data_IF_847406805009
#
_entry.id   IF_847406805009
#
_cell.length_a   1.000
_cell.length_b   1.000
_cell.length_c   1.000
_cell.angle_alpha   90.00
_cell.angle_beta   90.00
_cell.angle_gamma   90.00
#
_symmetry.space_group_name_H-M   'P 1'
#
loop_
_entity.id
_entity.type
_entity.pdbx_description
1 polymer ?
#
# COMPACT_ATOMS: atom_id res chain seq x y z
N UNK A 1 -5.54 11.25 40.51
CA UNK A 1 -4.19 11.01 39.90
C UNK A 1 -3.83 10.45 38.93
N UNK A 2 -3.49 11.13 37.75
CA UNK A 2 -3.55 10.36 36.41
C UNK A 2 -2.08 11.68 35.28
N UNK A 3 -0.86 10.85 35.36
CA UNK A 3 -0.18 12.16 34.96
C UNK A 3 1.28 10.80 34.83
N UNK A 4 1.87 10.65 33.30
CA UNK A 4 2.67 10.18 33.30
C UNK A 4 2.64 9.80 31.84
N UNK A 5 2.85 10.19 30.55
CA UNK A 5 2.96 10.38 29.04
C UNK A 5 3.58 11.43 28.68
N UNK A 6 4.58 11.73 28.90
CA UNK A 6 5.96 12.57 28.09
C UNK A 6 5.86 12.65 27.32
N UNK A 7 6.05 12.23 25.87
CA UNK A 7 6.68 11.74 24.59
C UNK A 7 8.06 12.33 24.97
N UNK A 8 8.78 10.79 24.79
CA UNK A 8 10.22 10.89 24.36
C UNK A 8 11.11 11.02 22.97
N UNK A 9 12.09 11.58 22.83
CA UNK A 9 12.48 12.42 21.54
C UNK A 9 12.98 11.05 20.96
N UNK A 10 12.65 10.57 20.27
CA UNK A 10 13.14 9.55 18.65
C UNK A 10 14.65 9.23 18.10
N UNK A 11 14.89 8.22 18.12
CA UNK A 11 15.88 8.62 17.16
C UNK A 11 15.94 8.12 15.64
N UNK A 12 16.69 8.66 14.87
CA UNK A 12 16.80 7.76 13.74
C UNK A 12 17.03 6.93 13.70
N UNK A 13 16.14 5.79 13.08
CA UNK A 13 16.67 4.41 12.87
C UNK A 13 17.36 3.79 11.00
N UNK A 14 18.47 3.22 10.85
CA UNK A 14 18.68 3.05 9.66
C UNK A 14 18.18 1.44 9.47
N UNK A 15 17.78 1.92 8.36
CA UNK A 15 16.72 0.54 7.47
C UNK A 15 17.82 -0.45 6.85
N UNK A 16 18.27 -1.37 7.04
CA UNK A 16 18.86 -2.20 5.24
C UNK A 16 18.74 -2.32 4.57
N UNK A 17 18.77 -2.19 3.30
CA UNK A 17 18.10 -2.56 1.82
C UNK A 17 18.18 -3.83 2.09
N UNK A 18 16.29 -4.71 0.96
CA UNK A 18 16.06 -6.12 1.09
C UNK A 18 17.48 -6.63 -0.01
N UNK A 19 18.13 -6.08 -0.71
CA UNK A 19 19.42 -6.43 -1.29
C UNK A 19 20.45 -7.04 -0.31
N UNK A 20 20.68 -6.93 0.72
CA UNK A 20 21.29 -7.23 2.10
C UNK A 20 21.54 -8.48 2.06
N UNK A 21 19.91 -8.79 2.26
CA UNK A 21 20.04 -10.41 2.85
C UNK A 21 20.02 -11.33 1.49
N UNK A 22 20.28 -10.64 0.11
CA UNK A 22 21.03 -11.95 -0.53
C UNK A 22 22.60 -11.89 -0.23
N UNK A 23 23.43 -10.69 0.05
CA UNK A 23 24.88 -10.35 0.19
C UNK A 23 25.09 -11.41 1.48
N UNK A 24 24.41 -11.22 2.22
CA UNK A 24 24.83 -11.78 3.86
C UNK A 24 23.60 -13.03 4.07
N UNK A 25 24.14 -14.17 4.26
CA UNK A 25 23.31 -15.21 4.52
C UNK A 25 22.70 -14.55 6.15
N UNK A 26 21.24 -15.63 6.03
CA UNK A 26 21.21 -15.02 7.76
C UNK A 26 21.33 -15.93 8.57
N UNK A 27 22.09 -17.52 8.14
CA UNK A 27 22.39 -18.43 8.99
C UNK A 27 23.69 -17.93 9.74
N UNK A 28 24.48 -16.78 8.97
CA UNK A 28 25.50 -15.93 9.19
C UNK A 28 25.11 -14.74 10.45
N UNK A 29 24.47 -14.56 10.98
CA UNK A 29 23.66 -13.72 12.24
C UNK A 29 24.35 -13.98 13.05
N UNK A 30 24.48 -15.41 13.38
CA UNK A 30 24.87 -15.77 14.82
C UNK A 30 26.16 -15.73 14.97
N UNK A 31 27.10 -15.46 14.05
CA UNK A 31 28.72 -15.31 13.98
C UNK A 31 29.03 -13.38 13.85
N UNK A 32 28.06 -12.75 13.96
CA UNK A 32 28.36 -11.38 14.24
C UNK A 32 28.04 -10.86 15.84
N UNK A 33 29.25 -9.99 16.12
CA UNK A 33 29.18 -8.59 17.65
C UNK A 33 28.04 -7.63 17.35
N UNK A 34 27.32 -8.21 17.12
CA UNK A 34 26.01 -6.83 18.04
C UNK A 34 26.07 -5.90 19.09
N UNK A 35 26.06 -4.96 18.45
CA UNK A 35 25.55 -3.86 19.67
C UNK A 35 24.74 -3.22 20.16
N UNK A 36 24.31 -2.96 20.97
CA UNK A 36 23.59 -3.34 22.34
C UNK A 36 23.13 -1.43 22.89
N UNK A 37 21.89 -1.35 22.67
CA UNK A 37 21.28 -0.08 23.24
C UNK A 37 20.28 0.12 23.71
N UNK A 38 19.47 0.92 25.02
CA UNK A 38 18.45 0.57 25.56
C UNK A 38 18.02 -1.00 25.89
N UNK A 39 18.95 -1.74 26.08
CA UNK A 39 18.60 -2.99 26.64
C UNK A 39 17.93 -4.15 24.96
N UNK A 40 18.10 -3.42 23.81
CA UNK A 40 18.23 -4.08 22.56
C UNK A 40 19.09 -4.12 22.01
N UNK A 41 19.61 -5.65 21.38
CA UNK A 41 20.47 -5.35 19.89
C UNK A 41 19.96 -4.82 19.01
N UNK A 42 20.87 -4.29 18.13
CA UNK A 42 20.89 -3.04 17.40
C UNK A 42 21.35 -4.15 16.06
N UNK A 43 22.40 -3.05 15.56
CA UNK A 43 23.03 -3.45 14.29
C UNK A 43 24.22 -4.00 14.56
N UNK A 44 24.66 -4.84 13.70
CA UNK A 44 26.25 -5.65 14.05
C UNK A 44 27.38 -4.65 13.89
N UNK A 45 28.97 -4.47 14.59
CA UNK A 45 29.45 -4.08 14.45
C UNK A 45 30.65 -3.85 13.24
N UNK A 46 30.15 -4.82 11.87
CA UNK A 46 30.41 -4.80 10.71
C UNK A 46 29.73 -6.26 9.92
N UNK A 47 29.63 -5.80 8.75
CA UNK A 47 29.36 -6.89 7.82
C UNK A 47 30.11 -7.31 6.39
N UNK A 48 30.37 -8.75 6.46
CA UNK A 48 31.45 -9.54 5.78
C UNK A 48 30.49 -10.17 4.60
N UNK A 49 30.61 -9.86 3.46
CA UNK A 49 30.22 -10.43 2.24
C UNK A 49 30.85 -11.35 1.85
N UNK A 50 30.06 -12.88 1.77
CA UNK A 50 30.79 -14.12 1.61
C UNK A 50 30.61 -14.22 -0.21
N UNK A 51 31.16 -13.67 -1.26
CA UNK A 51 31.39 -13.85 -2.75
C UNK A 51 31.88 -14.68 -2.81
N UNK A 52 31.30 -15.49 -3.96
CA UNK A 52 32.43 -16.75 -5.07
C UNK A 52 33.28 -16.18 -5.39
N UNK A 53 34.37 -16.89 -5.18
CA UNK A 53 35.77 -16.69 -5.79
C UNK A 53 35.72 -17.07 -7.79
N UNK A 54 35.04 -17.84 -7.89
CA UNK A 54 34.94 -18.33 -9.46
C UNK A 54 34.33 -17.10 -9.98
N UNK A 55 33.11 -16.19 -9.73
CA UNK A 55 33.16 -15.02 -10.09
C UNK A 55 34.00 -13.70 -10.34
N UNK A 56 35.10 -13.95 -9.60
CA UNK A 56 36.23 -13.20 -9.85
C UNK A 56 37.65 -13.89 -10.80
N UNK A 57 37.38 -14.80 -11.64
CA UNK A 57 38.51 -15.48 -12.54
C UNK A 57 37.91 -16.28 -13.49
N UNK A 58 38.32 -15.59 -14.51
CA UNK A 58 37.04 -16.25 -15.78
C UNK A 58 37.91 -17.42 -16.00
N UNK A 59 37.11 -18.84 -16.17
CA UNK A 59 37.86 -20.31 -16.42
C UNK A 59 38.05 -19.83 -18.32
N UNK A 60 38.76 -20.30 -19.37
CA UNK A 60 38.54 -21.30 -20.18
C UNK A 60 38.39 -22.62 -20.40
N UNK A 61 37.74 -23.06 -21.74
CA UNK A 61 37.75 -24.41 -21.94
C UNK A 61 38.88 -25.00 -23.20
N UNK A 62 38.91 -25.99 -23.69
CA UNK A 62 39.07 -26.81 -24.19
C UNK A 62 39.05 -28.14 -24.77
N UNK A 63 39.23 -29.16 -25.62
CA UNK A 63 38.92 -30.52 -26.04
C UNK A 63 39.99 -31.15 -26.52
N UNK A 64 40.32 -32.62 -27.16
CA UNK A 64 39.30 -33.40 -27.57
C UNK A 64 39.81 -35.20 -27.98
N UNK A 65 39.18 -36.69 -27.44
CA UNK A 65 39.59 -37.29 -28.25
C UNK A 65 40.32 -38.77 -27.51
N UNK A 66 40.53 -39.97 -28.35
CA UNK A 66 39.33 -40.60 -28.87
C UNK A 66 40.05 -41.76 -29.49
N UNK A 67 39.43 -43.12 -29.80
CA UNK A 67 40.05 -44.23 -30.37
C UNK A 67 40.90 -44.70 -30.38
N UNK A 68 41.50 -46.38 -30.64
CA UNK A 68 41.08 -47.38 -31.62
C UNK A 68 41.78 -48.95 -31.17
N UNK A 69 41.43 -50.29 -31.48
CA UNK A 69 41.88 -51.14 -31.04
C UNK A 69 42.45 -51.87 -31.86
N UNK A 70 42.30 -53.66 -31.44
CA UNK A 70 42.54 -54.77 -32.38
C UNK A 70 44.21 -55.82 -32.64
N UNK A 71 44.04 -57.02 -32.96
CA UNK A 71 43.20 -58.06 -32.98
C UNK A 71 44.01 -59.25 -32.15
N UNK A 72 44.16 -60.33 -32.52
CA UNK A 72 44.18 -61.49 -33.72
C UNK A 72 43.86 -63.07 -33.58
N UNK A 73 42.97 -63.53 -33.93
CA UNK A 73 43.12 -65.38 -34.25
C UNK A 73 43.81 -66.46 -33.75
N UNK A 74 42.91 -67.14 -33.31
CA UNK A 74 43.03 -68.78 -34.03
C UNK A 74 43.50 -70.03 -33.42
N UNK A 75 43.04 -71.42 -33.06
CA UNK A 75 43.40 -72.46 -33.21
C UNK A 75 42.40 -73.85 -33.13
N UNK A 76 42.06 -74.68 -33.82
CA UNK A 76 41.99 -76.09 -33.90
C UNK A 76 40.44 -77.02 -33.68
N UNK A 77 40.34 -77.33 -34.77
CA UNK A 77 38.95 -78.33 -35.35
C UNK A 77 38.23 -79.19 -34.17
N UNK A 78 38.79 -79.71 -32.85
CA UNK A 78 38.50 -80.43 -32.17
C UNK A 78 38.10 -79.65 -30.64
N UNK A 79 37.89 -77.99 -30.52
CA UNK A 79 37.36 -77.32 -30.02
C UNK A 79 35.83 -77.07 -30.66
N UNK A 80 36.03 -77.61 -32.19
CA UNK A 80 34.51 -76.80 -32.76
C UNK A 80 33.50 -77.80 -32.31
N UNK A 81 33.50 -78.76 -31.56
CA UNK A 81 32.10 -79.42 -31.00
C UNK A 81 31.50 -79.01 -29.70
N UNK A 82 32.93 -78.83 -28.86
CA UNK A 82 33.04 -77.92 -27.72
C UNK A 82 32.51 -76.78 -27.72
N UNK A 83 32.78 -75.84 -28.89
CA UNK A 83 32.55 -74.33 -29.11
C UNK A 83 30.96 -74.43 -29.85
N UNK A 84 30.46 -75.58 -30.37
CA UNK A 84 29.48 -75.59 -30.80
C UNK A 84 28.61 -75.81 -29.41
N UNK A 85 28.85 -76.95 -28.78
CA UNK A 85 27.80 -76.64 -27.28
C UNK A 85 27.63 -75.69 -26.72
N UNK A 86 29.33 -74.78 -26.45
CA UNK A 86 29.39 -73.48 -25.81
C UNK A 86 28.49 -72.77 -26.59
N UNK A 87 28.52 -72.10 -27.98
CA UNK A 87 27.78 -71.07 -28.81
C UNK A 87 26.37 -71.78 -28.48
N UNK A 88 26.03 -72.81 -28.50
CA UNK A 88 24.28 -72.87 -28.29
C UNK A 88 24.26 -72.91 -27.23
N UNK A 89 24.94 -72.81 -25.57
CA UNK A 89 24.82 -72.23 -24.38
C UNK A 89 24.63 -71.02 -24.34
N UNK A 90 25.74 -70.20 -24.61
CA UNK A 90 25.56 -69.06 -25.07
C UNK A 90 24.65 -68.05 -25.41
N UNK A 91 23.81 -68.66 -27.00
CA UNK A 91 22.92 -68.41 -28.01
C UNK A 91 21.49 -68.68 -26.43
N UNK A 92 21.69 -70.04 -25.96
CA UNK A 92 20.58 -70.20 -24.89
C UNK A 92 20.40 -69.16 -23.61
N UNK A 93 21.64 -69.11 -23.48
CA UNK A 93 21.77 -67.50 -22.02
C UNK A 93 21.29 -66.18 -22.66
N UNK A 94 21.68 -65.78 -23.91
CA UNK A 94 21.92 -65.02 -24.48
C UNK A 94 19.97 -64.46 -25.22
N UNK A 95 19.19 -65.93 -24.93
CA UNK A 95 17.68 -65.58 -25.25
C UNK A 95 17.24 -65.40 -24.13
N UNK A 96 17.67 -66.35 -22.95
CA UNK A 96 16.77 -65.77 -21.60
C UNK A 96 16.91 -64.49 -20.80
N UNK A 97 18.40 -64.20 -21.41
CA UNK A 97 18.98 -62.98 -21.05
C UNK A 97 17.77 -61.81 -21.92
N UNK A 98 17.56 -61.81 -22.98
CA UNK A 98 16.75 -61.23 -24.02
C UNK A 98 15.64 -61.57 -23.82
N UNK A 99 14.87 -61.86 -23.67
CA UNK A 99 13.29 -62.31 -23.01
C UNK A 99 13.27 -61.58 -21.44
N UNK A 100 13.94 -61.97 -20.42
CA UNK A 100 14.18 -61.47 -19.36
C UNK A 100 13.98 -59.75 -19.19
N UNK A 101 15.04 -59.01 -20.25
CA UNK A 101 14.74 -57.73 -20.66
C UNK A 101 14.23 -57.59 -21.55
N UNK A 102 13.18 -58.30 -22.01
CA UNK A 102 11.84 -57.93 -22.85
C UNK A 102 10.42 -57.50 -21.84
N UNK A 103 10.65 -58.72 -20.71
CA UNK A 103 9.70 -58.59 -19.73
C UNK A 103 9.63 -57.35 -19.02
N UNK A 104 10.90 -57.23 -18.89
CA UNK A 104 11.07 -55.97 -17.74
C UNK A 104 11.36 -54.26 -18.48
N UNK A 105 10.87 -54.38 -19.77
CA UNK A 105 10.77 -53.39 -20.70
C UNK A 105 9.30 -52.98 -20.33
N UNK A 106 8.75 -54.16 -21.11
CA UNK A 106 7.05 -53.96 -21.18
C UNK A 106 6.72 -54.03 -19.62
N UNK A 107 6.93 -54.07 -18.35
CA UNK A 107 6.30 -53.67 -17.43
C UNK A 107 6.36 -51.99 -17.01
N UNK A 108 7.38 -51.91 -17.44
CA UNK A 108 8.18 -50.48 -17.33
C UNK A 108 7.20 -49.56 -17.81
N UNK A 109 6.88 -50.17 -19.35
CA UNK A 109 6.00 -49.13 -20.47
C UNK A 109 4.84 -49.59 -20.16
N UNK A 110 4.02 -50.06 -19.54
CA UNK A 110 2.53 -50.32 -18.55
C UNK A 110 2.91 -49.19 -17.55
N UNK A 111 3.81 -48.82 -16.42
CA UNK A 111 3.96 -48.17 -15.45
C UNK A 111 4.16 -46.51 -16.19
N UNK A 112 4.60 -46.28 -16.76
CA UNK A 112 4.65 -45.55 -18.06
C UNK A 112 3.16 -44.57 -18.36
N UNK A 113 2.84 -45.61 -18.93
CA UNK A 113 1.96 -45.46 -19.67
C UNK A 113 0.15 -45.12 -18.41
N UNK A 114 0.34 -45.49 -17.71
CA UNK A 114 -0.96 -45.49 -16.39
C UNK A 114 -0.12 -43.84 -15.30
N UNK A 115 1.26 -43.67 -15.47
CA UNK A 115 1.68 -41.95 -15.16
C UNK A 115 1.41 -41.45 -15.76
N UNK A 116 1.07 -41.62 -16.83
CA UNK A 116 0.94 -40.20 -18.05
C UNK A 116 -0.52 -40.48 -18.75
N UNK A 117 -1.28 -41.13 -18.29
CA UNK A 117 -3.13 -41.59 -18.08
C UNK A 117 -3.37 -40.85 -17.00
N UNK A 118 -3.14 -40.74 -15.57
CA UNK A 118 -3.20 -39.94 -14.56
C UNK A 118 -2.70 -38.71 -14.51
N UNK A 119 -1.75 -38.23 -14.80
CA UNK A 119 -1.17 -36.81 -14.85
C UNK A 119 -2.21 -35.50 -16.15
N UNK A 120 -2.55 -37.01 -17.39
CA UNK A 120 -3.53 -36.24 -18.28
C UNK A 120 -4.84 -35.87 -17.49
N UNK A 121 -5.47 -36.84 -16.84
CA UNK A 121 -6.46 -36.83 -16.01
C UNK A 121 -6.92 -35.71 -15.07
N UNK A 122 -5.84 -35.25 -14.57
CA UNK A 122 -5.29 -33.87 -12.98
C UNK A 122 -5.70 -32.79 -14.00
N UNK A 123 -4.48 -32.37 -15.33
CA UNK A 123 -4.50 -31.61 -16.00
C UNK A 123 -6.08 -31.37 -16.92
N UNK A 124 -6.85 -32.54 -17.50
CA UNK A 124 -8.25 -31.97 -17.69
C UNK A 124 -9.17 -31.62 -16.33
N UNK A 125 -8.57 -31.56 -15.05
CA UNK A 125 -9.54 -31.51 -14.13
C UNK A 125 -9.16 -29.70 -13.69
N UNK A 126 -7.89 -29.27 -14.31
CA UNK A 126 -7.72 -28.02 -13.66
C UNK A 126 -7.91 -27.24 -15.07
N UNK A 127 -8.32 -27.69 -16.14
CA UNK A 127 -8.35 -26.72 -17.29
C UNK A 127 -10.18 -26.93 -17.08
N UNK A 128 -10.97 -27.11 -16.85
CA UNK A 128 -12.37 -27.63 -16.38
C UNK A 128 -12.65 -26.50 -15.15
N UNK A 129 -11.52 -26.66 -14.00
CA UNK A 129 -11.52 -25.43 -13.15
C UNK A 129 -11.30 -24.24 -13.60
N UNK A 130 -10.29 -24.13 -14.41
CA UNK A 130 -10.14 -22.43 -14.97
C UNK A 130 -11.22 -22.08 -15.99
N UNK A 131 -11.93 -22.86 -16.72
CA UNK A 131 -13.04 -22.76 -17.44
C UNK A 131 -13.97 -21.91 -16.63
N UNK A 132 -13.95 -23.00 -15.27
CA UNK A 132 -15.50 -21.84 -14.61
C UNK A 132 -15.28 -21.00 -14.06
N UNK A 133 -13.83 -20.03 -14.06
CA UNK A 133 -13.58 -18.76 -13.42
C UNK A 133 -13.34 -18.13 -14.38
N UNK A 134 -13.16 -18.43 -15.75
CA UNK A 134 -13.36 -17.62 -16.73
C UNK A 134 -14.45 -17.23 -17.37
N UNK A 135 -15.33 -18.17 -17.21
CA UNK A 135 -17.25 -17.16 -17.32
C UNK A 135 -17.48 -16.80 -16.21
N UNK A 136 -16.64 -16.98 -15.21
CA UNK A 136 -17.45 -15.85 -13.91
C UNK A 136 -16.64 -14.48 -14.03
N UNK A 137 -15.80 -14.08 -14.76
CA UNK A 137 -14.94 -13.30 -15.03
C UNK A 137 -15.74 -12.73 -15.81
N UNK A 138 -15.61 -13.04 -16.78
CA UNK A 138 -16.74 -12.60 -18.21
C UNK A 138 -17.94 -11.71 -17.60
N UNK A 139 -18.57 -12.56 -16.67
CA UNK A 139 -20.35 -12.37 -15.72
C UNK A 139 -19.94 -11.52 -15.46
N UNK A 140 -19.02 -10.93 -14.57
CA UNK A 140 -18.45 -9.71 -13.70
C UNK A 140 -17.80 -8.51 -14.48
N UNK A 141 -16.91 -8.77 -15.41
CA UNK A 141 -16.88 -7.35 -16.24
C UNK A 141 -18.20 -7.44 -17.11
N UNK A 142 -18.85 -7.74 -17.86
CA UNK A 142 -20.74 -7.07 -18.31
C UNK A 142 -21.17 -6.51 -17.55
N UNK A 143 -21.63 -7.06 -16.03
CA UNK A 143 -21.76 -6.47 -14.68
C UNK A 143 -21.30 -4.55 -14.48
N UNK A 144 -20.02 -4.94 -14.27
CA UNK A 144 -19.30 -3.81 -14.20
C UNK A 144 -19.63 -2.92 -15.47
N UNK A 145 -19.45 -3.57 -16.46
CA UNK A 145 -19.48 -2.55 -17.66
C UNK A 145 -21.26 -1.83 -17.87
N UNK A 146 -22.04 -2.54 -17.46
CA UNK A 146 -23.39 -2.41 -17.17
C UNK A 146 -23.16 -0.75 -16.45
N UNK A 147 -22.71 -0.93 -15.21
CA UNK A 147 -23.02 -0.40 -14.31
C UNK A 147 -21.77 1.17 -14.44
N UNK A 148 -20.68 1.05 -15.01
CA UNK A 148 -20.11 1.86 -15.69
C UNK A 148 -20.76 2.57 -16.64
N UNK A 149 -21.53 2.27 -17.62
CA UNK A 149 -22.33 3.38 -18.58
C UNK A 149 -23.78 3.70 -17.62
N UNK A 150 -23.72 2.94 -16.41
CA UNK A 150 -25.16 3.71 -16.01
C UNK A 150 -24.86 5.19 -15.13
N UNK A 151 -23.15 4.79 -14.08
CA UNK A 151 -22.39 5.74 -13.84
C UNK A 151 -22.04 6.92 -14.38
N UNK A 152 -21.53 6.84 -15.77
CA UNK A 152 -21.65 7.96 -16.86
C UNK A 152 -22.67 8.01 -17.04
N UNK A 153 -23.86 7.48 -17.45
CA UNK A 153 -24.91 8.59 -17.38
C UNK A 153 -25.45 9.39 -16.43
N UNK A 154 -25.39 8.94 -15.35
CA UNK A 154 -25.67 9.89 -14.17
C UNK A 154 -24.49 11.12 -13.62
N UNK A 155 -23.14 10.89 -14.19
CA UNK A 155 -22.47 11.35 -13.90
C UNK A 155 -22.38 13.07 -15.40
N UNK A 156 -22.83 12.10 -16.61
CA UNK A 156 -23.74 13.42 -17.52
C UNK A 156 -24.84 14.33 -16.85
N UNK A 157 -25.87 13.60 -16.14
CA UNK A 157 -26.82 14.43 -15.93
C UNK A 157 -26.81 15.15 -14.66
N UNK A 158 -25.71 14.75 -13.78
CA UNK A 158 -24.92 16.08 -12.97
C UNK A 158 -24.32 17.11 -13.43
N UNK A 159 -23.84 16.66 -14.31
CA UNK A 159 -22.84 18.19 -15.27
C UNK A 159 -23.57 19.16 -15.79
N UNK A 160 -24.87 18.23 -16.38
CA UNK A 160 -26.05 19.03 -16.77
C UNK A 160 -26.54 20.58 -16.12
N UNK A 161 -26.89 19.41 -14.71
CA UNK A 161 -27.35 20.43 -13.93
C UNK A 161 -26.40 21.29 -13.15
N UNK A 162 -25.15 20.93 -13.45
CA UNK A 162 -23.91 21.69 -12.47
C UNK A 162 -23.77 22.66 -13.74
N UNK A 163 -24.28 22.22 -14.98
CA UNK A 163 -24.21 23.66 -16.02
C UNK A 163 -25.22 24.60 -15.63
N UNK A 164 -26.32 24.09 -15.55
CA UNK A 164 -27.48 24.86 -15.62
C UNK A 164 -27.68 25.87 -14.39
N UNK A 165 -26.71 25.18 -13.38
CA UNK A 165 -26.94 25.95 -11.95
C UNK A 165 -25.89 26.92 -12.16
N UNK A 166 -24.55 26.61 -12.90
CA UNK A 166 -22.96 27.43 -12.76
C UNK A 166 -23.98 28.66 -13.81
N UNK A 167 -24.79 28.78 -14.44
CA UNK A 167 -25.28 29.99 -15.09
C UNK A 167 -26.13 31.12 -14.21
N UNK A 168 -26.79 30.27 -13.03
CA UNK A 168 -26.88 31.16 -12.03
C UNK A 168 -26.09 31.79 -10.96
N UNK A 169 -24.61 31.24 -11.31
CA UNK A 169 -23.73 31.32 -10.11
C UNK A 169 -22.58 32.56 -10.44
N UNK A 170 -22.91 32.87 -11.79
CA UNK A 170 -21.61 34.65 -12.73
C UNK A 170 -21.75 35.21 -11.62
N UNK A 171 -22.96 35.86 -10.80
CA UNK A 171 -23.09 36.68 -10.39
C UNK A 171 -21.87 36.47 -9.23
N UNK A 172 -21.10 35.67 -8.36
CA UNK A 172 -20.75 35.59 -7.23
C UNK A 172 -18.67 35.27 -7.82
N UNK A 173 -18.43 35.82 -8.08
CA UNK A 173 -17.03 35.70 -8.81
C UNK A 173 -16.03 36.35 -7.53
N UNK A 174 -15.82 35.46 -6.13
CA UNK A 174 -15.32 36.03 -5.43
C UNK A 174 -14.32 34.47 -4.97
N UNK A 175 -13.29 34.51 -5.33
CA UNK A 175 -12.23 33.44 -4.97
C UNK A 175 -12.21 33.34 -3.04
N UNK A 176 -12.93 32.01 -2.93
CA UNK A 176 -12.42 31.47 -1.42
C UNK A 176 -11.77 31.72 -0.70
N UNK A 177 -11.39 32.20 0.40
CA UNK A 177 -10.53 32.49 1.39
C UNK A 177 -9.95 31.53 1.48
N UNK A 178 -10.30 30.26 2.42
CA UNK A 178 -9.99 28.85 2.48
C UNK A 178 -11.25 28.24 2.79
N UNK A 179 -11.21 26.80 1.84
CA UNK A 179 -12.24 25.85 2.43
C UNK A 179 -11.95 25.33 3.62
N UNK A 180 -13.11 24.91 4.27
CA UNK A 180 -12.89 23.99 5.56
C UNK A 180 -13.45 22.49 5.58
N UNK A 181 -12.64 22.00 6.03
CA UNK A 181 -13.08 20.42 6.29
C UNK A 181 -12.89 20.37 8.13
N UNK A 182 -14.10 19.34 7.92
CA UNK A 182 -14.22 18.53 9.56
C UNK A 182 -13.92 17.54 9.05
N UNK A 183 -12.91 16.40 9.90
CA UNK A 183 -12.40 15.27 9.72
C UNK A 183 -13.64 14.29 10.73
N UNK A 184 -13.90 13.60 10.27
CA UNK A 184 -14.85 12.70 11.23
C UNK A 184 -14.68 11.08 10.34
N UNK A 185 -15.21 10.32 11.29
CA UNK A 185 -15.07 8.55 11.50
C UNK A 185 -16.80 8.03 11.78
N UNK A 186 -16.94 7.97 12.63
CA UNK A 186 -17.86 7.05 13.45
C UNK A 186 -19.01 8.16 14.71
N UNK A 187 -18.20 8.94 15.04
CA UNK A 187 -19.20 10.09 16.13
C UNK A 187 -20.10 11.10 15.68
N UNK A 188 -21.27 10.98 15.21
CA UNK A 188 -22.10 11.86 14.79
C UNK A 188 -23.09 12.80 15.67
N UNK A 189 -23.01 12.02 16.58
CA UNK A 189 -23.05 13.33 17.79
C UNK A 189 -21.95 14.31 18.03
N UNK A 190 -21.02 13.80 17.66
CA UNK A 190 -19.89 15.49 17.89
C UNK A 190 -19.83 16.32 16.50
N UNK A 191 -19.99 15.32 15.38
CA UNK A 191 -19.89 15.48 14.04
C UNK A 191 -21.36 16.82 13.98
N UNK A 192 -22.77 16.58 14.45
CA UNK A 192 -23.68 17.44 14.27
C UNK A 192 -23.14 19.00 15.59
N UNK A 193 -22.49 18.23 16.98
CA UNK A 193 -21.88 19.77 17.34
C UNK A 193 -21.18 20.73 16.71
N UNK A 194 -20.03 19.98 15.97
CA UNK A 194 -19.52 20.93 15.35
C UNK A 194 -20.13 21.86 13.89
N UNK A 195 -20.74 20.69 13.23
CA UNK A 195 -21.49 21.49 12.12
C UNK A 195 -22.54 22.66 12.53
N UNK A 196 -23.46 22.38 13.69
CA UNK A 196 -24.37 23.55 14.56
C UNK A 196 -23.30 24.54 14.77
N UNK A 197 -21.99 24.58 15.34
CA UNK A 197 -21.11 25.87 15.54
C UNK A 197 -20.73 26.62 14.61
N UNK A 198 -20.13 25.72 13.49
CA UNK A 198 -19.92 26.14 12.39
C UNK A 198 -20.83 26.99 11.77
N UNK A 199 -21.73 26.71 11.48
CA UNK A 199 -23.02 26.73 10.68
C UNK A 199 -23.67 27.99 11.40
N UNK A 200 -23.55 28.50 12.84
CA UNK A 200 -24.01 29.36 13.61
C UNK A 200 -23.58 31.06 13.28
N UNK A 201 -22.29 30.77 12.88
CA UNK A 201 -21.26 32.27 12.10
C UNK A 201 -21.08 31.83 11.19
N UNK A 202 -20.83 31.09 10.32
CA UNK A 202 -20.74 31.01 8.72
C UNK A 202 -21.74 31.56 8.10
N UNK A 203 -22.79 31.37 7.87
CA UNK A 203 -23.72 31.91 6.93
C UNK A 203 -23.52 33.18 6.23
N UNK A 204 -22.60 34.20 6.85
CA UNK A 204 -22.75 35.39 6.23
C UNK A 204 -21.17 35.52 5.36
N UNK A 205 -20.64 34.46 5.65
CA UNK A 205 -18.91 34.26 4.70
C UNK A 205 -19.25 33.15 4.02
N UNK A 206 -20.14 32.05 4.21
CA UNK A 206 -20.17 30.52 3.14
C UNK A 206 -19.54 30.74 1.88
N UNK A 207 -19.40 31.46 1.15
CA UNK A 207 -18.92 31.97 -0.07
C UNK A 207 -17.36 31.92 -0.13
N UNK A 208 -16.83 32.27 1.04
CA UNK A 208 -14.86 32.56 1.49
C UNK A 208 -14.86 31.38 1.86
N UNK A 209 -15.41 30.82 3.03
CA UNK A 209 -15.56 29.40 3.90
C UNK A 209 -16.66 28.41 3.13
N UNK A 210 -16.79 27.79 2.08
CA UNK A 210 -17.01 26.66 1.44
C UNK A 210 -16.39 25.07 2.72
N UNK A 211 -17.88 24.91 3.14
CA UNK A 211 -17.56 23.83 4.25
C UNK A 211 -17.72 22.52 4.10
N UNK A 212 -17.05 21.92 3.56
CA UNK A 212 -16.38 19.86 3.76
C UNK A 212 -16.81 19.52 5.04
N UNK A 213 -17.69 17.80 4.42
CA UNK A 213 -17.28 17.05 5.43
C UNK A 213 -16.46 15.71 5.04
N UNK A 214 -15.45 15.30 5.34
CA UNK A 214 -14.43 14.17 5.27
C UNK A 214 -14.74 13.00 5.99
N UNK A 215 -15.47 11.92 5.80
CA UNK A 215 -15.88 11.10 6.76
C UNK A 215 -15.00 9.89 6.10
N UNK A 216 -14.14 9.23 7.66
CA UNK A 216 -13.51 7.80 7.51
C UNK A 216 -14.57 6.99 7.20
N UNK A 217 -14.49 5.42 6.75
CA UNK A 217 -15.10 4.44 6.94
C UNK A 217 -16.74 4.44 6.43
N UNK A 218 -17.55 3.47 6.96
CA UNK A 218 -18.80 3.41 6.71
C UNK A 218 -19.70 3.25 7.26
N UNK A 219 -19.92 4.60 8.36
CA UNK A 219 -20.58 4.30 9.26
C UNK A 219 -22.18 5.32 8.95
N UNK A 220 -22.81 4.79 8.33
CA UNK A 220 -24.23 5.25 8.15
C UNK A 220 -24.62 6.60 8.67
N UNK A 221 -24.43 6.39 9.92
CA UNK A 221 -25.52 7.65 11.38
C UNK A 221 -24.51 8.79 10.94
N UNK A 222 -23.31 8.18 10.83
CA UNK A 222 -22.28 9.98 10.14
C UNK A 222 -22.57 10.50 8.84
N UNK A 223 -23.00 9.52 7.90
CA UNK A 223 -23.21 10.35 6.27
C UNK A 223 -24.55 10.57 6.51
N UNK A 224 -25.35 10.02 6.69
CA UNK A 224 -26.86 10.69 6.66
C UNK A 224 -26.74 11.73 7.69
N UNK A 225 -25.99 11.91 9.08
CA UNK A 225 -25.77 13.32 9.49
C UNK A 225 -25.29 14.64 8.61
N UNK A 226 -24.29 13.84 8.17
CA UNK A 226 -23.64 15.22 7.19
C UNK A 226 -24.64 15.47 5.84
N UNK A 227 -25.52 14.63 5.05
CA UNK A 227 -26.21 14.67 4.23
C UNK A 227 -27.37 15.53 4.85
N UNK A 228 -27.78 15.35 5.41
CA UNK A 228 -28.91 16.38 6.27
C UNK A 228 -28.78 18.00 5.92
N UNK A 229 -27.70 18.12 5.76
CA UNK A 229 -27.30 19.70 5.41
C UNK A 229 -26.86 19.77 4.21
N UNK A 230 -27.80 20.80 3.58
CA UNK A 230 -28.11 21.08 2.36
C UNK A 230 -26.91 22.24 1.62
N UNK A 231 -26.10 23.04 2.98
CA UNK A 231 -25.19 23.81 2.83
C UNK A 231 -23.71 23.27 2.52
N UNK A 232 -23.85 22.06 2.70
CA UNK A 232 -22.60 21.25 3.20
C UNK A 232 -22.08 20.26 1.98
N UNK A 233 -20.67 20.12 1.81
CA UNK A 233 -20.31 19.17 0.70
C UNK A 233 -19.55 17.96 1.82
N UNK A 234 -20.23 16.81 1.05
CA UNK A 234 -20.31 15.33 1.97
C UNK A 234 -18.72 14.73 0.84
N UNK A 235 -17.72 14.10 1.77
CA UNK A 235 -16.89 13.29 1.17
C UNK A 235 -16.48 12.09 2.15
N UNK A 236 -16.40 10.84 1.39
CA UNK A 236 -16.48 9.56 1.85
C UNK A 236 -15.14 8.93 1.30
N UNK A 237 -14.24 8.70 2.56
CA UNK A 237 -12.99 7.67 2.00
C UNK A 237 -13.62 6.65 2.54
N UNK A 238 -13.08 5.68 1.60
CA UNK A 238 -13.17 4.25 1.93
C UNK A 238 -12.24 2.87 1.69
N UNK A 239 -11.19 3.30 2.90
CA UNK A 239 -9.91 2.46 2.67
C UNK A 239 -10.14 0.70 3.49
N UNK A 240 -10.46 0.03 2.80
CA UNK A 240 -10.14 -1.43 3.31
C UNK A 240 -9.12 -1.93 2.85
N UNK A 241 -8.00 -1.31 2.79
CA UNK A 241 -6.41 -1.92 2.85
C UNK A 241 -6.58 -2.35 4.24
N UNK A 242 -5.29 -3.66 4.05
CA UNK A 242 -4.55 -4.30 4.90
C UNK A 242 -3.82 -2.88 5.36
N UNK A 243 -3.46 -2.51 6.22
CA UNK A 243 -2.82 -1.54 6.72
C UNK A 243 -1.43 -1.77 7.44
N UNK A 244 -0.44 -1.99 6.50
CA UNK A 244 0.94 -2.86 7.43
C UNK A 244 1.61 -1.53 7.80
N UNK A 245 2.12 -1.82 8.92
CA UNK A 245 2.60 -0.88 10.24
C UNK A 245 4.42 -1.08 9.83
N UNK A 246 4.86 -0.04 9.90
CA UNK A 246 6.31 -0.26 9.33
C UNK A 246 6.83 -0.85 10.81
N UNK A 247 6.74 -1.00 12.25
CA UNK A 247 7.10 -2.00 13.20
C UNK A 247 5.44 -2.89 14.11
N UNK A 248 5.74 -3.81 14.53
CA UNK A 248 5.28 -4.82 15.23
C UNK A 248 4.88 -3.71 16.21
N UNK A 249 3.08 -3.56 16.62
CA UNK A 249 3.05 -3.47 17.86
C UNK A 249 2.86 -1.49 17.90
N UNK A 250 2.54 -1.03 16.45
CA UNK A 250 2.21 -0.11 16.17
C UNK A 250 0.59 0.38 16.00
N UNK A 251 -0.11 1.46 16.35
CA UNK A 251 -1.19 2.19 16.34
C UNK A 251 -1.87 1.92 15.37
N UNK A 252 -2.43 0.93 14.45
CA UNK A 252 -2.60 1.03 12.98
C UNK A 252 -4.01 2.23 12.66
N UNK A 253 -4.10 2.42 13.78
CA UNK A 253 -5.35 3.95 14.26
C UNK A 253 -4.58 5.07 13.62
N UNK A 254 -3.34 5.53 13.88
CA UNK A 254 -2.70 6.69 13.38
C UNK A 254 -2.10 6.30 12.19
N UNK A 255 -2.09 5.37 11.24
CA UNK A 255 -2.20 5.11 9.77
C UNK A 255 -3.45 5.10 8.88
N UNK A 256 -4.51 4.91 9.26
CA UNK A 256 -5.95 5.19 9.06
C UNK A 256 -6.06 6.73 9.34
N UNK A 257 -5.92 7.23 10.06
CA UNK A 257 -5.91 9.04 10.39
C UNK A 257 -4.84 9.75 9.17
N UNK A 258 -3.88 9.09 9.26
CA UNK A 258 -2.64 9.42 7.98
C UNK A 258 -3.60 9.35 6.59
N UNK A 259 -3.63 8.17 6.33
CA UNK A 259 -4.32 7.86 5.01
C UNK A 259 -5.81 8.69 4.66
N UNK A 260 -6.71 8.96 5.52
CA UNK A 260 -7.39 10.09 5.75
C UNK A 260 -7.55 11.44 5.58
N UNK A 261 -6.63 11.65 6.45
CA UNK A 261 -6.22 13.32 6.27
C UNK A 261 -5.41 13.34 5.07
N UNK A 262 -4.63 12.55 4.23
CA UNK A 262 -3.87 12.34 2.96
C UNK A 262 -4.92 12.49 1.85
N UNK A 263 -5.61 12.17 1.90
CA UNK A 263 -6.76 12.02 0.75
C UNK A 263 -7.22 12.69 1.12
N UNK A 264 -8.52 13.34 2.10
CA UNK A 264 -9.10 14.72 2.08
C UNK A 264 -8.07 15.78 1.53
N UNK A 265 -7.14 15.91 1.84
CA UNK A 265 -6.62 17.33 1.57
C UNK A 265 -6.02 17.43 0.28
N UNK A 266 -5.54 15.91 -0.71
CA UNK A 266 -5.55 15.92 -2.41
C UNK A 266 -6.84 15.87 -2.82
N UNK A 267 -7.90 15.80 -2.02
CA UNK A 267 -9.55 16.07 -2.51
C UNK A 267 -9.22 17.31 -2.94
N UNK A 268 -9.18 18.30 -1.67
CA UNK A 268 -9.16 19.96 -1.61
C UNK A 268 -8.22 20.85 -2.27
N UNK A 269 -7.19 20.68 -2.28
CA UNK A 269 -5.63 21.27 -3.32
C UNK A 269 -5.88 20.34 -4.21
N UNK A 270 -6.06 19.20 -4.87
CA UNK A 270 -5.79 19.32 -6.47
C UNK A 270 -6.93 18.77 -6.85
N UNK A 271 -8.19 18.21 -6.58
CA UNK A 271 -9.53 17.62 -6.88
C UNK A 271 -10.48 19.04 -7.02
N UNK A 272 -10.36 20.17 -5.92
CA UNK A 272 -11.20 20.80 -5.62
C UNK A 272 -10.31 22.24 -5.90
N UNK A 273 -8.82 22.61 -6.37
CA UNK A 273 -7.92 23.62 -6.60
C UNK A 273 -8.14 24.52 -5.55
N UNK A 274 -8.38 24.28 -4.29
CA UNK A 274 -8.33 25.35 -3.49
C UNK A 274 -6.78 25.61 -2.92
N UNK A 275 -6.46 26.94 -2.85
CA UNK A 275 -5.40 27.16 -2.24
C UNK A 275 -4.98 27.28 -0.89
N UNK A 276 -6.06 27.35 -0.37
CA UNK A 276 -6.01 27.10 1.19
C UNK A 276 -6.68 26.08 2.09
N UNK A 277 -6.61 24.97 2.79
CA UNK A 277 -7.51 24.61 3.69
C UNK A 277 -7.62 24.51 5.07
N UNK A 278 -8.63 24.92 5.85
CA UNK A 278 -8.91 24.72 7.40
C UNK A 278 -9.08 23.35 7.71
N UNK A 279 -8.23 22.08 8.90
CA UNK A 279 -8.84 21.23 9.19
C UNK A 279 -9.27 21.53 10.25
N UNK A 280 -10.11 20.37 10.75
CA UNK A 280 -10.90 20.85 11.78
C UNK A 280 -11.31 19.44 12.38
N UNK A 281 -11.30 18.83 13.16
CA UNK A 281 -11.52 17.40 14.23
C UNK A 281 -13.28 17.73 14.79
N UNK A 282 -13.74 16.24 14.08
CA UNK A 282 -15.41 16.47 14.72
C UNK A 282 -16.31 16.45 16.09
N UNK A 283 -14.85 16.79 17.15
CA UNK A 283 -15.28 17.07 18.54
C UNK A 283 -14.85 19.01 18.99
N UNK A 284 -14.28 19.35 17.98
CA UNK A 284 -14.15 20.57 18.39
C UNK A 284 -15.47 21.88 18.21
N UNK A 285 -15.18 23.07 18.97
CA UNK A 285 -16.66 23.76 19.10
C UNK A 285 -15.45 25.06 18.51
N UNK A 286 -16.20 25.65 17.20
CA UNK A 286 -15.54 27.49 17.27
C UNK A 286 -15.79 28.76 17.94
N UNK A 287 -14.79 29.32 18.10
CA UNK A 287 -15.35 30.90 18.74
C UNK A 287 -16.15 31.93 17.58
N UNK A 288 -16.93 32.64 18.18
CA UNK A 288 -17.96 33.46 17.27
C UNK A 288 -16.88 34.30 16.30
N UNK A 289 -15.38 34.89 16.84
CA UNK A 289 -14.70 35.14 15.68
C UNK A 289 -13.77 34.81 14.94
N UNK A 290 -13.83 32.97 14.97
CA UNK A 290 -12.69 32.36 14.32
C UNK A 290 -12.63 32.74 12.70
N UNK A 291 -13.93 32.60 11.73
CA UNK A 291 -14.10 33.34 10.35
C UNK A 291 -13.35 34.49 10.10
N UNK A 292 -13.14 35.65 11.12
CA UNK A 292 -12.35 36.64 11.08
C UNK A 292 -11.07 36.45 11.56
N UNK A 293 -10.63 35.80 12.07
CA UNK A 293 -9.06 35.05 12.89
C UNK A 293 -8.67 34.45 11.60
N UNK A 294 -8.80 33.44 10.71
CA UNK A 294 -8.35 33.05 9.63
C UNK A 294 -8.37 33.72 8.02
N UNK A 295 -9.48 34.86 8.34
CA UNK A 295 -9.33 35.72 7.66
C UNK A 295 -8.43 36.57 7.50
N UNK A 296 -7.77 36.90 8.89
CA UNK A 296 -6.30 37.69 9.23
C UNK A 296 -5.38 36.94 9.12
N UNK A 297 -5.44 35.81 9.38
CA UNK A 297 -3.98 35.06 8.79
C UNK A 297 -3.90 34.51 7.67
N UNK A 298 -4.67 34.24 6.53
CA UNK A 298 -4.48 34.28 5.48
C UNK A 298 -3.64 35.58 4.71
N UNK A 299 -4.45 36.62 5.16
CA UNK A 299 -3.48 38.00 4.56
C UNK A 299 -2.21 38.06 5.14
N UNK A 300 -1.66 37.67 6.32
CA UNK A 300 -0.48 37.40 6.64
C UNK A 300 0.44 35.86 5.94
N UNK A 301 -0.67 35.01 6.01
CA UNK A 301 0.38 33.45 5.39
C UNK A 301 0.64 34.52 3.70
N UNK A 302 -0.01 35.05 3.36
CA UNK A 302 -0.13 35.70 1.94
C UNK A 302 1.51 36.71 1.60
N UNK A 303 1.36 36.89 2.35
CA UNK A 303 2.85 38.08 2.90
C UNK A 303 3.90 37.36 3.66
N UNK A 304 4.24 36.50 4.30
CA UNK A 304 5.25 36.25 5.21
C UNK A 304 5.41 34.71 5.09
N UNK A 305 6.24 33.69 3.72
CA UNK A 305 6.35 32.59 3.74
C UNK A 305 7.34 32.15 4.70
N UNK A 306 7.73 32.41 6.07
CA UNK A 306 8.14 31.71 7.21
C UNK A 306 7.05 30.92 7.68
N UNK A 307 5.73 31.54 7.47
CA UNK A 307 4.43 30.88 8.09
C UNK A 307 3.77 29.79 7.36
N UNK A 308 4.67 28.72 8.18
CA UNK A 308 3.93 27.40 7.63
C UNK A 308 2.06 27.15 7.40
N UNK A 309 2.00 27.11 8.69
CA UNK A 309 0.24 27.28 9.08
C UNK A 309 0.02 27.73 10.24
N UNK A 310 -1.33 28.13 10.40
CA UNK A 310 -2.15 29.58 11.43
C UNK A 310 -2.96 28.52 12.43
N UNK A 311 -2.89 28.14 13.17
CA UNK A 311 -3.44 27.10 14.15
C UNK A 311 -4.59 28.31 15.20
N UNK A 312 -5.85 27.76 15.73
CA UNK A 312 -6.46 28.70 16.54
C UNK A 312 -6.65 27.95 17.96
N UNK A 313 -5.76 27.05 17.87
CA UNK A 313 -5.20 26.44 19.17
C UNK A 313 -4.08 26.89 20.11
N UNK A 314 -4.09 27.14 21.71
CA UNK A 314 -2.84 27.49 22.34
C UNK A 314 -2.92 26.40 23.15
N UNK A 315 -1.49 25.48 23.59
CA UNK A 315 -2.01 24.57 24.29
C UNK A 315 -1.31 24.98 26.10
N UNK A 316 -0.87 26.33 25.83
CA UNK A 316 -1.06 27.14 27.20
C UNK A 316 -2.22 27.62 27.94
N UNK A 317 -3.35 27.85 26.92
CA UNK A 317 -4.54 28.35 26.55
C UNK A 317 -5.53 28.05 27.91
N UNK A 318 -5.08 27.62 28.78
CA UNK A 318 -6.05 28.15 30.42
C UNK A 318 -6.53 29.49 30.85
N UNK A 319 -7.80 29.60 31.28
CA UNK A 319 -7.81 30.70 31.81
C UNK A 319 -7.42 31.91 32.40
N UNK A 320 -6.29 30.97 33.20
CA UNK A 320 -5.28 31.70 33.89
C UNK A 320 -4.63 32.23 34.21
N UNK A 321 -3.82 31.77 32.97
CA UNK A 321 -2.43 31.96 31.82
C UNK A 321 -3.09 33.14 30.84
N UNK A 322 -4.42 33.19 30.24
CA UNK A 322 -4.56 34.26 29.03
C UNK A 322 -5.45 35.32 29.70
N UNK A 323 -5.09 36.42 29.08
CA UNK A 323 -5.56 37.86 30.06
C UNK A 323 -5.98 38.52 28.19
N UNK A 324 -5.10 38.22 27.28
CA UNK A 324 -5.96 39.17 25.95
C UNK A 324 -6.35 38.40 24.68
N UNK A 325 -7.19 38.45 24.49
CA UNK A 325 -7.86 37.53 23.39
C UNK A 325 -7.48 38.42 22.13
N UNK A 326 -7.02 39.40 21.72
CA UNK A 326 -6.54 39.52 20.81
C UNK A 326 -4.99 39.59 20.41
N UNK A 327 -4.05 39.13 21.17
CA UNK A 327 -2.56 39.11 21.15
C UNK A 327 -2.79 37.74 20.15
N UNK A 328 -1.36 37.82 19.55
CA UNK A 328 -1.09 36.34 18.60
C UNK A 328 0.32 36.44 18.93
N UNK A 329 0.47 35.03 18.80
CA UNK A 329 2.19 34.27 18.80
C UNK A 329 2.56 33.84 17.70
N UNK A 330 3.68 33.66 17.50
CA UNK A 330 4.51 32.56 17.03
C UNK A 330 4.86 31.69 17.75
N UNK A 331 4.86 30.59 17.10
CA UNK A 331 5.27 29.23 17.55
C UNK A 331 6.31 27.85 17.12
N UNK A 332 7.50 27.62 16.91
CA UNK A 332 8.12 27.01 15.99
C UNK A 332 7.75 25.42 16.49
N UNK A 333 6.71 25.37 17.62
CA UNK A 333 5.51 24.37 17.86
C UNK A 333 4.99 24.25 17.39
N UNK A 334 4.36 23.16 16.12
CA UNK A 334 2.99 23.05 15.26
C UNK A 334 1.84 22.13 16.45
N UNK A 335 1.11 23.05 16.99
CA UNK A 335 -0.27 22.73 17.97
C UNK A 335 -1.28 21.49 17.25
N UNK A 336 -1.17 21.70 16.17
CA UNK A 336 -2.57 21.17 15.22
C UNK A 336 -3.86 21.92 15.45
N UNK A 337 -4.92 21.02 15.74
CA UNK A 337 -6.18 21.38 16.42
C UNK A 337 -6.59 22.54 15.70
N UNK A 338 -7.62 22.57 14.48
CA UNK A 338 -8.37 23.88 14.15
C UNK A 338 -6.90 24.94 13.40
N UNK A 339 -6.40 24.49 12.34
CA UNK A 339 -5.50 24.90 11.48
C UNK A 339 -5.27 25.06 10.37
N UNK A 340 -4.87 26.04 9.66
CA UNK A 340 -4.57 26.46 8.28
C UNK A 340 -3.24 26.19 7.41
N UNK A 341 -3.79 25.70 6.45
CA UNK A 341 -2.61 25.20 5.25
C UNK A 341 -2.31 25.56 3.95
N UNK A 342 -1.36 25.88 3.34
CA UNK A 342 -1.43 26.38 2.28
C UNK A 342 -1.39 25.10 0.88
N UNK A 343 -1.47 25.38 -0.14
CA UNK A 343 -1.37 24.26 -1.26
C UNK A 343 0.17 24.25 -1.75
N UNK A 344 1.04 24.96 -1.22
CA UNK A 344 2.54 25.25 -1.69
C UNK A 344 2.86 24.17 -0.35
N UNK A 345 3.06 24.68 0.58
CA UNK A 345 2.88 23.81 1.83
C UNK A 345 2.96 22.49 2.01
N UNK A 346 1.39 21.84 1.25
CA UNK A 346 0.77 20.22 1.07
C UNK A 346 2.49 20.02 0.28
N UNK A 347 2.21 20.57 -0.80
CA UNK A 347 3.21 20.07 -1.80
C UNK A 347 4.35 19.41 -1.26
N UNK A 348 5.18 20.83 -0.73
CA UNK A 348 6.66 20.01 0.43
C UNK A 348 6.56 19.17 0.96
N UNK A 349 5.39 19.21 1.77
CA UNK A 349 5.28 18.22 3.01
C UNK A 349 5.04 16.29 2.22
N UNK A 350 5.02 16.50 0.51
CA UNK A 350 4.87 15.14 0.05
C UNK A 350 6.06 14.84 -0.87
N UNK A 351 6.99 15.61 -0.39
CA UNK A 351 8.46 15.70 -1.01
C UNK A 351 9.42 15.18 -0.16
N UNK A 352 9.50 14.91 0.71
CA UNK A 352 10.05 14.48 2.16
C UNK A 352 9.35 13.34 2.91
#
# INVERSE_FOLDING_TARGET
MGGKDHASARYVYSCLSPITRFLFPKDDDCLLDYLNEDGQSIEPTWYMPTIPMVLVNSSEETSEGGFDPKETMARNVCEVRILLFAIAADFIYIQMRLFGTQSGYADRLVAAVESESYCTSEVRLLIDQISIQQERIVSLEEKKKSQDQECGKLRALVHDLERKGAQNVVDKLQVPVAAIVVMACNRSNYLERIIKSILKYQRSVASKFPLFISQDGPNENVKHKALSYNQITYMQHLDFGIVQTERPGELIAYYKIASHCKWALDGLFYKHNFTRVIILEDDMEISPDFFNYFKAAATLMDKDRTIMAVSSWNDNGHKQFVHDSKFLYRSDFFPGLGWMLTKVTWAESLLG
#
